data_IF_142754247534
#
_entry.id   IF_142754247534
#
_cell.length_a   1.000
_cell.length_b   1.000
_cell.length_c   1.000
_cell.angle_alpha   90.00
_cell.angle_beta   90.00
_cell.angle_gamma   90.00
#
_symmetry.space_group_name_H-M   'P 1'
#
loop_
_entity.id
_entity.type
_entity.pdbx_description
1 polymer ?
#
# COMPACT_ATOMS: atom_id res chain seq x y z
N UNK A 1 2.52 -3.81 11.79
CA UNK A 1 2.58 -4.28 10.97
C UNK A 1 4.15 -3.95 10.48
N UNK A 2 4.85 -3.17 9.33
CA UNK A 2 6.14 -3.09 9.83
C UNK A 2 7.29 -3.50 10.61
N UNK A 3 6.79 -2.91 11.62
CA UNK A 3 7.94 -2.90 12.89
C UNK A 3 7.81 -4.15 13.38
N UNK A 4 6.93 -4.95 13.63
CA UNK A 4 6.41 -6.54 14.08
C UNK A 4 6.86 -7.13 12.98
N UNK A 5 6.74 -6.87 11.50
CA UNK A 5 8.07 -7.88 10.71
C UNK A 5 9.49 -7.85 10.93
N UNK A 6 10.05 -6.84 11.00
CA UNK A 6 11.39 -6.34 11.12
C UNK A 6 11.20 -7.04 12.57
N UNK A 7 10.61 -6.89 13.95
CA UNK A 7 11.32 -7.95 14.93
C UNK A 7 10.77 -9.19 14.64
N UNK A 8 10.12 -9.54 13.89
CA UNK A 8 10.12 -11.45 13.86
C UNK A 8 11.09 -11.47 12.96
N UNK A 9 11.61 -10.77 11.49
CA UNK A 9 12.72 -10.52 11.37
C UNK A 9 14.31 -10.81 12.03
N UNK A 10 14.46 -10.54 13.34
CA UNK A 10 15.57 -10.02 14.21
C UNK A 10 16.09 -8.85 13.41
N UNK A 11 15.92 -8.46 12.93
CA UNK A 11 16.11 -6.58 12.85
C UNK A 11 15.49 -5.67 13.63
N UNK A 12 16.35 -4.86 14.50
CA UNK A 12 15.51 -3.55 15.22
C UNK A 12 15.00 -2.26 14.68
N UNK A 13 15.39 -2.64 13.50
CA UNK A 13 14.40 -1.44 12.39
C UNK A 13 13.79 -1.15 11.35
N UNK A 14 12.37 -1.23 11.16
CA UNK A 14 11.96 -1.94 9.77
C UNK A 14 12.60 -0.73 9.02
N UNK A 15 12.42 -1.55 7.90
CA UNK A 15 12.64 -0.40 6.36
C UNK A 15 11.89 -0.49 5.03
N UNK A 16 12.13 0.17 4.34
CA UNK A 16 10.96 0.77 3.54
C UNK A 16 9.48 -1.04 2.67
N UNK A 17 10.90 -2.07 2.53
CA UNK A 17 10.27 -3.20 2.41
C UNK A 17 9.44 -3.87 3.40
N UNK A 18 9.83 -3.60 4.48
CA UNK A 18 8.50 -3.86 5.75
C UNK A 18 7.15 -2.99 5.69
N UNK A 19 7.71 -1.76 5.12
CA UNK A 19 6.35 -0.37 4.74
C UNK A 19 5.26 -1.33 3.60
N UNK A 20 6.18 -1.44 2.88
CA UNK A 20 5.56 -1.97 1.33
C UNK A 20 4.51 -3.12 1.72
N UNK A 21 5.85 -4.12 2.29
CA UNK A 21 5.08 -5.76 2.48
C UNK A 21 3.57 -5.78 3.23
N UNK A 22 3.35 -4.59 4.35
CA UNK A 22 2.17 -4.22 4.74
C UNK A 22 1.20 -3.07 4.55
N UNK A 23 1.44 -2.15 3.16
CA UNK A 23 0.65 -1.41 3.11
C UNK A 23 -0.07 -1.65 2.21
N UNK A 24 -0.62 -2.61 1.27
CA UNK A 24 -1.73 -3.07 0.50
C UNK A 24 -3.09 -3.50 1.54
N UNK A 25 -2.47 -4.48 2.47
CA UNK A 25 -3.63 -5.04 3.25
C UNK A 25 -4.32 -3.31 4.46
N UNK A 26 -3.22 -2.60 5.10
CA UNK A 26 -3.68 -1.65 5.54
C UNK A 26 -4.23 -0.94 4.48
N UNK A 27 -4.46 -0.52 3.56
CA UNK A 27 -4.75 0.43 2.32
C UNK A 27 -6.12 -0.16 2.54
N UNK A 28 -6.19 -1.20 1.58
CA UNK A 28 -7.32 -1.59 0.96
C UNK A 28 -8.80 -1.18 1.34
N UNK A 29 -8.89 -1.24 2.64
CA UNK A 29 -10.16 -0.87 3.32
C UNK A 29 -10.11 0.72 3.64
N UNK A 30 -8.92 1.45 3.65
CA UNK A 30 -8.49 2.68 3.97
C UNK A 30 -8.27 3.83 3.24
N UNK A 31 -8.76 3.34 1.98
CA UNK A 31 -8.80 4.48 0.31
C UNK A 31 -9.95 3.90 0.00
N UNK A 32 -10.85 4.73 -0.80
CA UNK A 32 -12.13 5.27 -1.12
C UNK A 32 -11.36 5.74 -2.79
N UNK A 33 -11.91 5.43 -3.54
CA UNK A 33 -12.28 5.77 -4.94
C UNK A 33 -13.41 7.09 -5.18
N UNK A 34 -12.88 7.84 -5.64
CA UNK A 34 -14.08 9.07 -6.48
C UNK A 34 -14.65 8.76 -7.49
N UNK A 35 -15.82 9.56 -7.85
CA UNK A 35 -16.54 9.31 -8.80
C UNK A 35 -16.30 9.26 -10.04
N UNK A 36 -14.75 9.92 -10.43
CA UNK A 36 -14.14 10.03 -11.62
C UNK A 36 -13.41 8.52 -12.50
N UNK A 37 -12.82 8.21 -10.93
CA UNK A 37 -12.34 6.88 -10.75
C UNK A 37 -13.01 5.65 -11.13
N UNK A 38 -13.89 5.40 -10.72
CA UNK A 38 -15.12 4.63 -10.66
C UNK A 38 -15.69 4.97 -12.08
N UNK A 39 -15.95 5.93 -12.25
CA UNK A 39 -16.24 5.55 -14.31
C UNK A 39 -15.33 5.13 -14.84
N UNK A 40 -13.87 4.73 -14.72
CA UNK A 40 -12.77 4.54 -15.37
C UNK A 40 -12.34 2.93 -14.87
N UNK A 41 -13.67 1.78 -14.09
CA UNK A 41 -13.74 1.08 -13.63
C UNK A 41 -12.17 1.31 -12.73
N UNK A 42 -11.39 1.80 -12.15
CA UNK A 42 -10.49 1.75 -11.25
C UNK A 42 -11.12 1.77 -9.93
N UNK A 43 -10.60 0.46 -9.31
CA UNK A 43 -10.46 0.35 -7.69
C UNK A 43 -9.57 1.11 -6.71
N UNK A 44 -10.33 0.53 -5.68
CA UNK A 44 -9.28 1.00 -4.65
C UNK A 44 -7.84 0.13 -4.30
N UNK A 45 -7.41 -1.02 -5.01
CA UNK A 45 -6.41 -2.10 -5.22
C UNK A 45 -5.67 -1.57 -5.92
N UNK A 46 -6.26 -1.02 -7.54
CA UNK A 46 -5.51 -0.81 -8.12
C UNK A 46 -4.51 0.91 -8.11
N UNK A 47 -5.12 1.59 -7.08
CA UNK A 47 -4.44 2.72 -6.61
C UNK A 47 -3.80 2.52 -5.51
N UNK A 48 -3.73 1.74 -4.84
CA UNK A 48 -2.90 1.43 -3.97
C UNK A 48 -1.66 0.75 -4.38
N UNK A 49 -1.86 -0.27 -5.70
CA UNK A 49 -0.95 -0.88 -5.89
C UNK A 49 0.26 0.17 -6.83
N UNK A 50 -0.48 0.99 -7.40
CA UNK A 50 0.31 2.09 -8.21
C UNK A 50 0.78 2.91 -7.38
N UNK A 51 1.00 3.02 -6.19
CA UNK A 51 1.27 3.86 -5.09
C UNK A 51 2.66 3.02 -4.18
N UNK A 52 2.38 1.71 -4.10
CA UNK A 52 3.50 1.16 -3.64
C UNK A 52 4.58 0.87 -4.90
N UNK A 53 4.34 0.43 -5.77
CA UNK A 53 5.13 -0.04 -6.82
C UNK A 53 5.77 1.11 -7.72
N UNK A 54 5.57 2.80 -7.14
CA UNK A 54 6.29 3.64 -7.53
C UNK A 54 5.74 4.09 -9.27
N UNK A 55 4.42 3.64 -9.46
CA UNK A 55 4.22 4.39 -10.52
C UNK A 55 3.23 5.74 -10.45
N UNK A 56 4.35 6.78 -10.61
CA UNK A 56 3.92 7.87 -10.67
C UNK A 56 2.85 8.64 -11.32
N UNK A 57 1.62 8.80 -10.26
CA UNK A 57 0.29 9.72 -10.93
C UNK A 57 0.88 10.74 -12.27
N UNK A 58 0.48 10.12 -13.45
CA UNK A 58 0.55 10.46 -14.84
C UNK A 58 -0.47 11.01 -15.50
#
# INVERSE_FOLDING_TARGET
GAKARAAMDGRPQADLDDVKAVARNVLRHRVMTNFAAEAADRTSEDVVGELIDGGGWA
#
